data_IF_109067470906
#
_entry.id   IF_109067470906
#
_cell.length_a   1.000
_cell.length_b   1.000
_cell.length_c   1.000
_cell.angle_alpha   90.00
_cell.angle_beta   90.00
_cell.angle_gamma   90.00
#
_symmetry.space_group_name_H-M   'P 1'
#
loop_
_entity.id
_entity.type
_entity.pdbx_description
1 polymer ?
#
# COMPACT_ATOMS: atom_id res chain seq x y z
N UNK A 1 -29.57 -10.50 6.29
CA UNK A 1 -28.98 -9.01 6.19
C UNK A 1 -28.24 -8.95 7.48
N UNK A 2 -27.11 -8.19 7.09
CA UNK A 2 -26.18 -7.97 8.32
C UNK A 2 -27.07 -6.56 9.12
N UNK A 3 -26.67 -6.12 10.45
CA UNK A 3 -27.16 -5.51 11.14
C UNK A 3 -26.20 -3.85 11.03
N UNK A 4 -26.84 -2.70 11.38
CA UNK A 4 -25.56 -1.46 11.30
C UNK A 4 -24.79 -2.05 12.53
N UNK A 5 -24.87 -2.06 13.33
CA UNK A 5 -24.07 -3.15 14.60
C UNK A 5 -23.01 -4.35 14.35
N UNK A 6 -23.64 -5.17 13.26
CA UNK A 6 -22.61 -6.03 12.92
C UNK A 6 -21.66 -5.27 11.63
N UNK A 7 -21.88 -4.14 11.02
CA UNK A 7 -21.28 -3.63 10.41
C UNK A 7 -19.69 -2.90 10.81
N UNK A 8 -20.78 -2.18 12.17
CA UNK A 8 -19.82 -1.18 12.86
C UNK A 8 -18.94 -2.06 13.80
N UNK A 9 -18.87 -3.74 13.93
CA UNK A 9 -18.34 -4.80 14.85
C UNK A 9 -16.85 -5.16 13.83
N UNK A 10 -17.34 -5.28 12.70
CA UNK A 10 -16.38 -5.79 11.11
C UNK A 10 -15.53 -4.41 10.97
N UNK A 11 -16.23 -3.15 10.91
CA UNK A 11 -14.97 -2.35 10.99
C UNK A 11 -14.33 -2.47 11.57
N UNK A 12 -14.27 -2.12 13.24
CA UNK A 12 -13.94 -2.52 14.09
C UNK A 12 -12.96 -3.45 14.29
N UNK A 13 -12.85 -4.52 13.67
CA UNK A 13 -12.17 -5.83 13.25
C UNK A 13 -11.23 -5.92 12.57
N UNK A 14 -11.64 -4.39 11.21
CA UNK A 14 -10.47 -4.29 10.26
C UNK A 14 -9.69 -3.48 11.01
N UNK A 15 -10.43 -2.73 11.53
CA UNK A 15 -9.30 -0.85 11.89
C UNK A 15 -8.38 -2.15 12.94
N UNK A 16 -8.35 -3.11 13.53
CA UNK A 16 -7.98 -3.74 14.67
C UNK A 16 -6.39 -4.45 14.02
N UNK A 17 -6.50 -4.85 12.88
CA UNK A 17 -5.97 -5.40 12.11
C UNK A 17 -4.74 -4.43 11.41
N UNK A 18 -5.64 -3.68 10.67
CA UNK A 18 -5.06 -2.35 10.57
C UNK A 18 -3.71 -1.14 11.17
N UNK A 19 -4.43 -1.39 12.92
CA UNK A 19 -3.36 -0.86 13.82
C UNK A 19 -2.38 -1.59 14.06
N UNK A 20 -1.93 -2.43 13.80
CA UNK A 20 -0.91 -3.72 13.70
C UNK A 20 -0.19 -4.11 12.69
N UNK A 21 -0.16 -2.93 11.39
CA UNK A 21 0.79 -2.82 10.38
C UNK A 21 1.22 -1.16 10.69
N UNK A 22 2.48 -1.81 11.57
CA UNK A 22 3.55 -1.09 11.64
C UNK A 22 4.67 -2.33 11.71
N UNK A 23 6.01 -1.55 11.16
CA UNK A 23 7.16 -2.75 11.59
C UNK A 23 8.49 -2.28 12.29
N UNK A 24 9.21 -2.34 12.95
CA UNK A 24 10.17 -2.05 13.96
C UNK A 24 10.69 -1.67 13.17
N UNK A 25 11.34 -1.56 11.89
CA UNK A 25 12.66 -0.82 11.09
C UNK A 25 12.22 0.11 10.46
N UNK A 26 10.93 0.90 10.54
CA UNK A 26 10.38 1.77 9.90
C UNK A 26 11.09 2.92 9.66
N UNK A 27 11.43 3.54 11.35
CA UNK A 27 11.90 4.53 11.88
C UNK A 27 13.40 4.49 11.22
N UNK A 28 14.09 3.72 10.98
CA UNK A 28 15.63 3.24 10.10
C UNK A 28 15.39 4.13 8.95
N UNK A 29 14.52 3.59 8.34
CA UNK A 29 14.89 4.23 6.99
C UNK A 29 13.81 5.67 6.24
N UNK A 30 13.23 6.14 7.91
CA UNK A 30 12.74 7.18 8.02
C UNK A 30 13.36 8.82 8.42
N UNK A 31 14.67 8.05 9.53
CA UNK A 31 15.66 9.28 9.67
C UNK A 31 17.01 9.22 9.17
N UNK A 32 16.87 8.59 8.10
CA UNK A 32 18.57 8.92 7.00
C UNK A 32 19.78 7.79 7.33
N UNK A 33 19.59 6.72 8.05
CA UNK A 33 20.60 5.72 9.18
C UNK A 33 20.76 4.85 7.95
N UNK A 34 19.76 4.40 6.75
CA UNK A 34 20.05 3.31 5.79
C UNK A 34 20.60 4.00 4.61
N UNK A 35 22.13 3.47 4.27
CA UNK A 35 22.71 4.01 3.28
C UNK A 35 21.96 3.88 1.98
N UNK A 36 22.04 4.42 1.02
CA UNK A 36 21.29 4.28 -0.20
C UNK A 36 22.02 3.10 -1.32
N UNK A 37 22.83 2.63 -1.02
CA UNK A 37 22.78 0.74 -1.45
C UNK A 37 22.30 -0.21 -0.72
N UNK A 38 21.79 -0.09 0.52
CA UNK A 38 21.01 -0.76 1.53
C UNK A 38 19.33 -0.24 0.83
N UNK A 39 19.02 0.68 1.08
CA UNK A 39 17.88 1.34 0.25
C UNK A 39 17.46 0.63 -0.83
N UNK A 40 18.34 0.37 -2.16
CA UNK A 40 18.17 -0.26 -3.17
C UNK A 40 16.82 -1.45 -2.94
N UNK A 41 17.76 -2.46 -2.12
CA UNK A 41 16.95 -3.65 -1.94
C UNK A 41 15.67 -3.60 -1.20
N UNK A 42 15.34 -2.52 -0.67
CA UNK A 42 13.95 -2.13 -0.26
C UNK A 42 13.35 -1.96 -0.92
N UNK A 43 13.86 -0.99 -2.05
CA UNK A 43 12.91 -0.44 -2.78
C UNK A 43 12.30 -1.66 -4.62
N UNK A 44 13.53 -2.41 -4.55
CA UNK A 44 13.69 -3.37 -5.68
C UNK A 44 12.03 -3.89 -4.76
N UNK A 45 12.27 -5.03 -3.78
CA UNK A 45 11.68 -5.71 -3.28
C UNK A 45 10.11 -5.00 -3.34
N UNK A 46 9.83 -3.51 -2.79
CA UNK A 46 8.44 -2.96 -2.43
C UNK A 46 7.76 -3.34 -3.91
N UNK A 47 8.90 -2.76 -4.86
CA UNK A 47 8.32 -2.66 -6.51
C UNK A 47 8.14 -3.76 -7.19
N UNK A 48 8.81 -5.08 -7.14
CA UNK A 48 8.22 -6.60 -7.12
C UNK A 48 7.36 -6.79 -6.60
N UNK A 49 6.95 -6.73 -5.24
CA UNK A 49 6.06 -7.35 -4.20
C UNK A 49 4.62 -6.73 -4.99
N UNK A 50 4.24 -5.64 -5.30
CA UNK A 50 3.00 -5.07 -5.50
C UNK A 50 3.19 -3.45 -6.02
N UNK A 51 4.55 -2.86 -6.37
CA UNK A 51 4.21 -1.04 -6.97
C UNK A 51 4.55 -1.86 -8.77
N UNK A 52 4.77 -2.47 -8.77
CA UNK A 52 4.87 -2.56 -10.59
C UNK A 52 3.31 -3.00 -10.99
N UNK A 53 2.73 -4.42 -10.45
CA UNK A 53 1.77 -5.04 -10.77
C UNK A 53 0.29 -4.96 -9.97
N UNK A 54 0.49 -3.41 -9.23
CA UNK A 54 -0.45 -3.28 -8.67
C UNK A 54 -1.90 -2.41 -9.35
N UNK A 55 -1.58 -1.90 -10.43
CA UNK A 55 -2.99 -2.01 -11.31
C UNK A 55 -3.39 -3.40 -12.04
N UNK A 56 -2.67 -4.02 -11.81
CA UNK A 56 -2.97 -5.90 -12.34
C UNK A 56 -3.42 -6.43 -11.54
N UNK A 57 -3.61 -5.92 -10.19
CA UNK A 57 -3.67 -7.13 -8.83
C UNK A 57 -5.19 -6.57 -8.99
N UNK A 58 -5.92 -4.96 -8.84
CA UNK A 58 -6.50 -4.40 -8.75
C UNK A 58 -7.58 -5.14 -9.90
N UNK A 59 -7.13 -5.06 -11.15
CA UNK A 59 -7.99 -5.49 -12.48
C UNK A 59 -8.56 -7.25 -12.69
N UNK A 60 -7.83 -7.65 -11.80
CA UNK A 60 -8.15 -9.09 -11.35
C UNK A 60 -9.02 -9.12 -10.46
N UNK A 61 -9.38 -8.41 -9.02
CA UNK A 61 -10.64 -8.24 -9.17
C UNK A 61 -11.64 -7.86 -9.44
N UNK A 62 -11.63 -6.92 -9.89
CA UNK A 62 -12.41 -5.79 -11.15
C UNK A 62 -13.01 -7.14 -12.04
N UNK A 63 -12.21 -8.25 -12.66
CA UNK A 63 -12.35 -8.93 -13.70
C UNK A 63 -13.31 -10.34 -12.91
N UNK A 64 -13.41 -10.30 -11.57
CA UNK A 64 -14.72 -11.28 -10.97
C UNK A 64 -15.90 -10.31 -11.10
N UNK A 65 -16.33 -9.64 -11.57
CA UNK A 65 -17.24 -8.64 -11.82
C UNK A 65 -17.91 -8.53 -10.71
N UNK A 66 -17.60 -7.56 -9.46
CA UNK A 66 -18.47 -7.31 -8.58
C UNK A 66 -19.23 -6.30 -9.17
N UNK A 67 -20.17 -5.97 -7.84
CA UNK A 67 -21.41 -4.96 -8.20
C UNK A 67 -20.83 -3.81 -9.12
N UNK A 68 -21.97 -3.16 -10.06
CA UNK A 68 -21.27 -1.71 -10.59
C UNK A 68 -20.77 -0.67 -9.90
N UNK A 69 -21.30 -0.39 -8.43
CA UNK A 69 -20.45 0.87 -8.43
C UNK A 69 -19.37 0.10 -7.75
N UNK A 70 -18.76 -0.93 -6.98
CA UNK A 70 -17.66 -1.01 -7.05
C UNK A 70 -16.77 -1.76 -7.91
N UNK A 71 -17.37 -1.55 -9.21
CA UNK A 71 -16.20 -1.55 -10.42
C UNK A 71 -16.43 -0.29 -10.99
N UNK A 72 -17.25 0.51 -10.87
CA UNK A 72 -16.40 2.05 -11.28
C UNK A 72 -15.46 2.18 -10.15
N UNK A 73 -14.99 2.22 -8.96
CA UNK A 73 -14.48 2.32 -8.09
C UNK A 73 -13.20 1.77 -8.32
N UNK A 74 -13.20 0.86 -8.69
CA UNK A 74 -11.74 -0.25 -9.25
C UNK A 74 -11.28 -0.02 -10.69
N UNK A 75 -12.19 0.52 -11.21
CA UNK A 75 -12.14 1.16 -12.82
C UNK A 75 -10.86 2.84 -12.63
N UNK A 76 -11.47 3.52 -11.75
CA UNK A 76 -10.98 4.48 -11.80
C UNK A 76 -9.99 4.59 -11.18
N UNK A 77 -9.46 3.74 -10.11
CA UNK A 77 -8.70 3.22 -9.34
C UNK A 77 -7.39 2.83 -10.24
N UNK A 78 -7.64 1.82 -11.02
CA UNK A 78 -7.12 0.74 -11.73
C UNK A 78 -6.44 2.36 -12.82
N UNK A 79 -7.34 3.49 -13.69
CA UNK A 79 -6.93 3.99 -14.42
C UNK A 79 -5.87 5.31 -13.95
N UNK A 80 -5.96 5.68 -12.70
CA UNK A 80 -4.81 6.31 -12.46
C UNK A 80 -3.89 5.90 -11.60
N UNK A 81 -3.75 4.72 -11.15
CA UNK A 81 -2.22 3.57 -11.27
C UNK A 81 -1.67 3.19 -12.36
N UNK A 82 -2.29 3.17 -13.41
CA UNK A 82 -1.52 2.19 -14.52
C UNK A 82 -1.34 3.30 -15.22
N UNK A 83 -2.14 4.55 -15.68
CA UNK A 83 -2.23 5.59 -16.37
C UNK A 83 -1.22 7.44 -16.01
N UNK A 84 -1.93 7.28 -14.38
CA UNK A 84 -1.78 8.81 -13.56
C UNK A 84 -2.65 9.95 -14.42
N UNK A 85 -3.85 9.28 -14.95
CA UNK A 85 -5.04 10.22 -15.83
C UNK A 85 -5.61 11.14 -14.84
N UNK A 86 -5.58 10.96 -13.70
CA UNK A 86 -6.76 11.60 -12.60
C UNK A 86 -5.40 12.62 -11.93
N UNK A 87 -4.34 12.42 -11.85
CA UNK A 87 -3.01 12.95 -11.22
C UNK A 87 -2.42 14.16 -12.39
N UNK A 88 -0.82 13.24 -12.29
CA UNK A 88 0.18 13.70 -13.16
C UNK A 88 0.70 13.00 -14.14
N UNK A 89 -0.65 12.28 -15.11
CA UNK A 89 -0.36 11.93 -16.58
C UNK A 89 0.58 10.76 -16.80
N UNK A 90 1.05 10.31 -15.22
CA UNK A 90 2.07 9.06 -15.39
C UNK A 90 1.88 7.84 -14.77
N UNK A 91 1.78 6.67 -14.87
CA UNK A 91 2.05 5.74 -13.82
C UNK A 91 2.58 5.63 -12.92
N UNK A 92 1.81 4.92 -11.56
CA UNK A 92 2.62 5.05 -10.25
C UNK A 92 3.53 4.34 -10.49
N UNK A 93 4.09 3.03 -11.24
CA UNK A 93 5.11 2.07 -11.41
C UNK A 93 6.51 3.18 -12.00
N UNK A 94 5.94 3.87 -13.09
CA UNK A 94 6.57 5.42 -13.73
C UNK A 94 6.99 6.32 -12.51
N UNK A 95 5.93 6.64 -12.02
CA UNK A 95 6.71 7.99 -11.44
C UNK A 95 7.58 7.16 -10.15
N UNK A 96 7.51 5.79 -9.44
CA UNK A 96 8.18 5.00 -8.23
C UNK A 96 9.93 5.04 -8.74
N UNK A 97 9.77 5.02 -10.53
CA UNK A 97 11.18 4.66 -11.05
C UNK A 97 12.13 6.02 -11.29
N UNK A 98 10.77 7.01 -11.65
CA UNK A 98 11.11 8.66 -11.47
C UNK A 98 11.74 8.71 -10.02
N UNK A 99 11.47 8.54 -8.82
CA UNK A 99 11.81 8.57 -7.57
C UNK A 99 13.24 8.29 -7.44
N UNK A 100 13.42 6.88 -7.99
CA UNK A 100 14.68 5.71 -7.74
C UNK A 100 15.52 6.06 -8.24
N UNK A 101 15.24 6.68 -9.55
CA UNK A 101 16.30 7.73 -10.71
C UNK A 101 16.88 8.71 -9.76
N UNK A 102 16.49 9.25 -9.21
CA UNK A 102 16.37 10.53 -7.69
C UNK A 102 17.98 9.83 -6.91
N UNK A 103 17.68 8.27 -6.33
CA UNK A 103 18.32 8.15 -5.62
C UNK A 103 19.56 7.30 -6.49
N UNK A 104 19.75 7.69 -7.96
CA UNK A 104 20.96 7.12 -8.78
C UNK A 104 20.85 6.15 -9.15
N UNK A 105 19.50 5.02 -8.95
CA UNK A 105 19.33 3.88 -9.37
C UNK A 105 19.22 4.81 -10.68
N UNK A 106 19.26 3.03 -11.50
CA UNK A 106 18.84 2.48 -13.15
C UNK A 106 17.67 1.87 -13.55
N UNK A 107 16.74 1.88 -14.77
CA UNK A 107 15.86 1.37 -14.94
C UNK A 107 16.28 0.31 -14.91
N UNK A 108 17.51 -0.61 -15.35
CA UNK A 108 18.32 -2.20 -15.46
C UNK A 108 17.80 -2.51 -13.78
N UNK A 109 18.19 -1.82 -12.62
CA UNK A 109 17.95 -2.05 -11.73
C UNK A 109 16.73 -2.88 -11.01
N UNK A 110 15.75 -2.25 -11.60
CA UNK A 110 14.12 -2.96 -12.01
C UNK A 110 13.62 -4.29 -12.58
N UNK A 111 14.26 -4.34 -13.76
CA UNK A 111 14.37 -5.04 -14.53
C UNK A 111 13.56 -6.86 -14.74
N UNK A 112 14.97 -6.71 -13.38
CA UNK A 112 15.24 -8.42 -13.26
C UNK A 112 15.37 -8.59 -11.40
N UNK A 113 14.30 -8.06 -10.60
CA UNK A 113 14.79 -8.33 -9.25
C UNK A 113 14.35 -9.54 -8.59
N UNK A 114 15.33 -10.16 -8.05
CA UNK A 114 15.31 -11.64 -7.24
C UNK A 114 14.02 -11.36 -6.09
N UNK A 115 13.00 -11.91 -6.16
CA UNK A 115 12.64 -12.09 -4.57
C UNK A 115 13.57 -12.57 -3.64
N UNK A 116 13.40 -12.04 -2.60
CA UNK A 116 13.90 -12.40 -0.86
C UNK A 116 12.83 -13.47 -0.94
N UNK A 117 12.79 -14.70 0.35
CA UNK A 117 11.88 -16.06 0.01
C UNK A 117 10.48 -15.17 0.70
N UNK A 118 10.79 -14.47 1.74
CA UNK A 118 9.84 -13.75 2.65
C UNK A 118 9.06 -13.15 1.56
N UNK A 119 9.86 -12.38 0.95
CA UNK A 119 8.71 -11.38 -0.14
C UNK A 119 7.67 -12.10 -1.07
N UNK A 120 8.39 -13.44 -1.22
CA UNK A 120 8.19 -14.08 -2.70
C UNK A 120 6.81 -14.77 -1.79
N UNK A 121 7.40 -14.91 -0.95
CA UNK A 121 5.60 -15.85 -0.13
C UNK A 121 4.61 -14.50 0.36
N UNK A 122 4.75 -13.45 0.08
CA UNK A 122 4.04 -12.19 0.62
C UNK A 122 3.21 -12.04 -0.85
N UNK A 123 4.32 -11.98 -2.25
CA UNK A 123 4.12 -11.99 -3.41
C UNK A 123 2.77 -12.92 -4.04
N UNK A 124 3.08 -14.44 -3.68
CA UNK A 124 2.63 -15.09 -3.98
C UNK A 124 1.11 -15.52 -3.36
N UNK A 125 0.92 -14.98 -1.87
CA UNK A 125 -0.36 -15.01 -1.38
C UNK A 125 -1.09 -13.91 -1.99
N UNK A 126 -0.51 -12.58 -2.25
CA UNK A 126 -1.57 -11.63 -2.81
C UNK A 126 -2.11 -11.83 -4.18
N UNK A 127 -1.32 -12.38 -4.99
CA UNK A 127 -1.51 -13.18 -6.15
C UNK A 127 -2.90 -14.53 -6.00
N UNK A 128 -2.54 -15.17 -4.88
CA UNK A 128 -3.74 -15.99 -4.85
C UNK A 128 -5.12 -15.33 -4.08
N UNK A 129 -5.26 -14.66 -3.23
CA UNK A 129 -6.19 -13.23 -2.65
C UNK A 129 -6.83 -12.41 -3.26
N UNK A 130 -6.89 -11.75 -4.49
CA UNK A 130 -6.89 -11.19 -5.55
C UNK A 130 -7.24 -12.13 -6.37
N UNK A 131 -7.37 -13.61 -6.17
CA UNK A 131 -7.69 -14.76 -7.19
C UNK A 131 -9.00 -15.57 -6.45
N UNK A 132 -9.41 -15.76 -5.05
CA UNK A 132 -10.85 -15.89 -4.46
C UNK A 132 -11.43 -15.40 -5.21
N UNK A 133 -12.87 -16.67 -4.93
CA UNK A 133 -13.96 -16.26 -5.28
C UNK A 133 -15.13 -15.20 -4.75
N UNK A 134 -14.64 -15.11 -3.63
CA UNK A 134 -15.27 -13.96 -2.86
C UNK A 134 -14.62 -12.27 -3.40
N UNK A 135 -14.89 -11.67 -4.93
CA UNK A 135 -14.03 -10.75 -4.97
C UNK A 135 -14.05 -9.43 -3.74
N UNK A 136 -14.69 -9.66 -2.99
CA UNK A 136 -15.01 -8.61 -1.37
C UNK A 136 -13.33 -9.03 -1.16
N UNK A 137 -12.64 -10.13 -0.55
CA UNK A 137 -11.27 -10.87 0.04
C UNK A 137 -10.38 -10.17 -0.78
N UNK A 138 -10.29 -10.52 -2.46
CA UNK A 138 -9.61 -9.65 -3.15
C UNK A 138 -9.18 -7.90 -3.17
N UNK A 139 -10.95 -7.01 -3.03
CA UNK A 139 -10.86 -5.74 -2.23
C UNK A 139 -9.95 -5.64 -1.44
N UNK A 140 -10.50 -6.58 -0.32
CA UNK A 140 -10.18 -5.52 1.24
C UNK A 140 -8.71 -5.92 1.44
N UNK A 141 -7.48 -7.02 0.76
CA UNK A 141 -6.67 -7.14 0.23
C UNK A 141 -5.65 -6.24 -0.17
N UNK A 142 -6.00 -6.02 -1.41
CA UNK A 142 -5.47 -4.34 -2.56
C UNK A 142 -5.64 -3.25 -1.79
N UNK A 143 -7.52 -2.84 -1.47
CA UNK A 143 -7.88 -1.43 -1.40
C UNK A 143 -7.38 -1.02 0.26
N UNK A 144 -7.75 -2.26 1.31
CA UNK A 144 -7.87 -2.27 2.45
C UNK A 144 -6.34 -2.08 3.01
N UNK A 145 -5.86 -3.47 2.55
CA UNK A 145 -4.33 -3.67 3.47
C UNK A 145 -2.58 -3.55 2.44
N UNK A 146 -3.33 -3.19 0.98
CA UNK A 146 -2.10 -3.26 0.58
C UNK A 146 -1.87 -1.61 0.77
N UNK A 147 -2.75 -0.52 0.22
CA UNK A 147 -2.56 0.58 0.09
C UNK A 147 -2.97 1.07 1.51
N UNK A 148 -3.04 0.52 2.53
CA UNK A 148 -3.60 1.48 3.69
C UNK A 148 -2.69 1.07 4.61
N UNK A 149 -2.51 2.03 6.05
CA UNK A 149 -1.88 1.94 6.69
C UNK A 149 -2.59 1.89 8.21
N UNK A 150 -1.08 2.27 9.39
CA UNK A 150 -1.69 2.28 10.83
C UNK A 150 -2.60 3.55 11.21
N UNK A 151 -2.49 4.57 9.72
CA UNK A 151 -3.25 5.73 10.07
C UNK A 151 -4.50 6.04 9.69
N UNK A 152 -5.04 4.35 8.95
CA UNK A 152 -6.32 4.55 8.36
C UNK A 152 -7.60 5.08 9.50
N UNK A 153 -7.47 4.40 10.66
CA UNK A 153 -8.24 4.55 11.77
C UNK A 153 -8.51 6.27 12.02
N UNK A 154 -7.11 6.95 12.27
CA UNK A 154 -7.05 8.23 12.30
C UNK A 154 -7.86 9.29 11.12
N UNK A 155 -7.59 8.70 10.08
CA UNK A 155 -8.10 9.25 8.68
C UNK A 155 -9.62 8.78 8.51
N UNK A 156 -9.93 7.79 9.31
CA UNK A 156 -11.58 7.53 8.56
C UNK A 156 -12.77 8.41 9.88
N UNK A 157 -11.73 8.61 11.29
CA UNK A 157 -12.39 9.63 12.02
C UNK A 157 -11.98 10.79 11.76
N UNK A 158 -11.14 11.13 11.47
CA UNK A 158 -10.53 12.79 11.50
C UNK A 158 -10.06 13.22 9.35
N UNK A 159 -11.94 12.61 8.72
CA UNK A 159 -11.21 12.93 7.36
C UNK A 159 -10.39 13.59 6.65
N UNK A 160 -9.09 13.47 6.07
CA UNK A 160 -8.31 14.36 5.89
C UNK A 160 -9.10 15.28 4.44
N UNK A 161 -8.61 16.88 4.42
CA UNK A 161 -9.19 17.84 3.57
C UNK A 161 -7.94 17.86 2.36
N UNK A 162 -8.32 17.87 1.55
CA UNK A 162 -7.66 17.86 -0.01
C UNK A 162 -6.49 19.33 0.69
N UNK A 163 -5.21 18.56 0.15
CA UNK A 163 -3.85 19.60 0.43
C UNK A 163 -3.73 20.53 -0.68
N UNK A 164 -3.59 21.72 -0.46
CA UNK A 164 -3.35 22.94 -1.06
C UNK A 164 -1.93 22.41 -1.90
N UNK A 165 -1.56 22.96 -3.11
CA UNK A 165 -0.40 22.69 -3.43
C UNK A 165 1.05 23.43 -2.98
N UNK A 166 1.15 24.39 -2.13
CA UNK A 166 2.02 24.45 -0.94
C UNK A 166 1.92 23.49 0.31
N UNK A 167 1.05 22.77 0.72
CA UNK A 167 1.06 21.83 1.63
C UNK A 167 1.87 20.64 0.94
N UNK A 168 1.41 19.78 0.00
CA UNK A 168 2.06 19.13 -0.56
C UNK A 168 3.54 19.32 -0.82
N UNK A 169 4.08 20.65 -0.99
CA UNK A 169 5.38 20.92 -1.53
C UNK A 169 5.73 20.62 0.00
N UNK A 170 5.21 20.72 1.23
CA UNK A 170 5.66 20.94 2.03
C UNK A 170 6.30 19.46 3.45
N UNK A 171 4.98 18.86 2.46
CA UNK A 171 5.29 16.98 2.82
C UNK A 171 6.57 16.55 2.27
N UNK A 172 6.52 17.47 0.85
CA UNK A 172 7.37 16.30 -0.08
C UNK A 172 8.63 16.89 0.88
N UNK A 173 9.20 18.16 0.99
CA UNK A 173 10.57 18.55 1.59
C UNK A 173 10.72 17.83 2.82
N UNK A 174 10.23 17.66 3.75
CA UNK A 174 9.93 16.65 4.97
C UNK A 174 10.19 14.66 4.66
N UNK A 175 10.11 14.42 3.23
CA UNK A 175 9.87 13.50 2.74
C UNK A 175 11.67 12.90 3.13
N UNK A 176 11.89 11.70 3.70
CA UNK A 176 13.16 11.16 4.24
C UNK A 176 14.12 11.21 3.08
N UNK A 177 13.75 10.99 2.07
CA UNK A 177 14.68 10.79 0.81
C UNK A 177 15.22 12.18 0.00
N UNK A 178 14.21 13.14 0.53
CA UNK A 178 14.26 14.63 0.08
C UNK A 178 15.53 15.11 0.92
N UNK A 179 14.82 15.03 2.61
CA UNK A 179 15.75 15.29 3.43
C UNK A 179 17.22 14.70 4.07
N UNK A 180 17.47 13.64 4.03
CA UNK A 180 18.45 12.57 4.00
C UNK A 180 18.83 12.06 3.14
N UNK A 181 18.55 11.84 1.86
CA UNK A 181 19.02 11.08 1.06
C UNK A 181 19.53 12.26 -0.52
N UNK A 182 19.09 13.58 -0.17
CA UNK A 182 19.33 14.49 -1.71
C UNK A 182 18.86 14.16 -2.62
N UNK A 183 17.98 13.58 -2.51
CA UNK A 183 16.72 13.06 -3.39
C UNK A 183 15.76 14.90 -4.13
N UNK A 184 15.61 15.00 -5.19
CA UNK A 184 15.40 16.40 -5.81
C UNK A 184 13.95 16.13 -5.27
N UNK A 185 13.02 17.07 -5.35
CA UNK A 185 11.94 17.13 -4.96
C UNK A 185 10.81 17.12 -5.93
N UNK A 186 11.53 17.69 -7.50
CA UNK A 186 11.18 16.97 -8.87
C UNK A 186 10.84 15.71 -8.80
N UNK A 187 11.83 14.65 -8.30
CA UNK A 187 11.60 13.24 -8.15
C UNK A 187 10.81 12.98 -7.72
N UNK A 188 9.93 13.79 -6.95
CA UNK A 188 8.55 13.00 -5.66
C UNK A 188 7.52 13.00 -6.27
N UNK A 189 7.13 12.93 -7.71
CA UNK A 189 5.97 12.97 -8.23
C UNK A 189 5.14 11.66 -7.51
N UNK A 190 5.39 10.92 -7.44
CA UNK A 190 4.39 9.25 -6.70
C UNK A 190 4.15 10.28 -5.43
N UNK A 191 5.05 10.59 -4.58
CA UNK A 191 4.65 11.36 -3.49
C UNK A 191 3.34 12.53 -3.90
N UNK A 192 3.34 12.95 -4.93
CA UNK A 192 2.64 14.00 -5.04
C UNK A 192 1.42 14.13 -5.54
N UNK A 193 1.31 12.97 -6.46
CA UNK A 193 0.23 11.91 -6.88
C UNK A 193 -0.41 11.71 -5.71
N UNK A 194 0.15 10.62 -5.11
CA UNK A 194 -0.86 10.36 -3.57
C UNK A 194 -1.21 11.21 -2.62
N UNK A 195 -0.67 12.56 -2.37
CA UNK A 195 -1.11 13.49 -1.82
C UNK A 195 -2.38 14.20 -1.84
N UNK A 196 -2.47 14.24 -3.37
CA UNK A 196 -3.56 15.02 -4.39
C UNK A 196 -4.81 13.85 -4.06
N UNK A 197 -4.46 12.79 -4.11
CA UNK A 197 -6.12 11.50 -3.89
C UNK A 197 -5.96 10.80 -3.20
N UNK A 198 -5.75 11.52 -1.79
CA UNK A 198 -5.46 10.15 -0.64
C UNK A 198 -6.62 11.26 -0.07
N UNK A 199 -7.30 12.35 0.05
CA UNK A 199 -8.22 13.03 0.53
C UNK A 199 -9.49 11.78 0.34
N UNK A 200 -10.35 11.28 0.88
CA UNK A 200 -11.58 10.29 0.73
C UNK A 200 -11.55 8.79 0.20
N UNK A 201 -10.13 8.47 -0.70
CA UNK A 201 -9.97 7.21 -0.81
C UNK A 201 -10.04 6.14 -0.15
N UNK A 202 -9.49 6.30 1.19
CA UNK A 202 -9.62 5.57 2.33
C UNK A 202 -10.89 5.36 3.16
N UNK A 203 -11.94 5.99 3.10
CA UNK A 203 -13.31 5.86 3.35
C UNK A 203 -14.18 5.27 2.34
N UNK A 204 -13.71 5.04 1.50
CA UNK A 204 -14.38 4.49 -0.02
C UNK A 204 -13.72 3.15 -0.14
N UNK A 205 -12.14 2.54 0.37
CA UNK A 205 -11.71 1.52 -0.03
C UNK A 205 -12.62 0.74 1.60
N UNK A 206 -13.05 1.08 2.96
CA UNK A 206 -13.24 0.83 3.95
C UNK A 206 -14.97 0.75 3.42
N UNK A 207 -15.69 1.12 3.09
CA UNK A 207 -17.58 1.76 3.06
C UNK A 207 -17.27 0.64 1.71
N UNK A 208 -16.60 0.13 1.05
CA UNK A 208 -16.41 -0.49 -0.18
C UNK A 208 -16.96 -2.24 0.60
N UNK A 209 -15.72 -2.35 0.96
CA UNK A 209 -15.13 -4.11 2.26
C UNK A 209 -16.42 -4.24 3.17
N UNK A 210 -17.22 -3.18 3.84
CA UNK A 210 -17.87 -2.96 4.81
C UNK A 210 -19.54 -3.52 4.54
N UNK A 211 -19.74 -2.56 3.74
CA UNK A 211 -21.06 -2.64 2.67
C UNK A 211 -21.39 -3.81 2.19
N UNK A 212 -20.27 -4.81 1.15
CA UNK A 212 -20.68 -5.79 0.42
C UNK A 212 -20.04 -7.56 1.13
N UNK A 213 -19.46 -7.09 2.42
CA UNK A 213 -18.70 -8.41 2.97
C UNK A 213 -20.44 -8.61 3.76
N UNK A 214 -22.00 -8.74 3.27
CA UNK A 214 -22.97 -8.93 3.30
C UNK A 214 -22.92 -10.01 4.76
N UNK A 215 -22.48 -11.37 4.29
CA UNK A 215 -22.59 -12.18 5.12
C UNK A 215 -21.60 -12.92 6.51
N UNK A 216 -21.75 -13.18 7.57
CA UNK A 216 -20.77 -13.44 8.25
C UNK A 216 -20.16 -14.46 7.97
N UNK A 217 -19.91 -15.38 6.73
CA UNK A 217 -18.88 -16.20 6.27
C UNK A 217 -17.88 -15.26 5.35
N UNK A 218 -18.53 -14.47 4.63
CA UNK A 218 -17.72 -13.37 3.77
C UNK A 218 -16.49 -12.79 5.07
N UNK A 219 -17.50 -11.94 6.18
CA UNK A 219 -16.52 -11.15 6.99
C UNK A 219 -15.41 -12.20 7.48
N UNK A 220 -15.82 -13.12 7.58
CA UNK A 220 -14.61 -14.01 8.76
C UNK A 220 -13.73 -14.90 7.57
N UNK A 221 -14.47 -14.97 6.01
CA UNK A 221 -13.22 -14.61 5.02
C UNK A 221 -12.25 -13.58 5.15
N UNK A 222 -12.55 -12.27 4.83
CA UNK A 222 -11.95 -11.32 4.53
C UNK A 222 -11.07 -11.58 6.17
N UNK A 223 -11.33 -11.07 7.11
CA UNK A 223 -10.67 -10.99 7.85
C UNK A 223 -9.56 -11.77 8.01
N UNK A 224 -10.05 -13.02 8.20
CA UNK A 224 -8.79 -14.38 7.81
C UNK A 224 -7.80 -13.52 6.89
N UNK A 225 -8.37 -13.78 5.70
CA UNK A 225 -7.12 -13.12 4.96
C UNK A 225 -6.49 -12.00 5.21
N UNK A 226 -6.74 -10.93 5.70
CA UNK A 226 -6.24 -9.65 6.11
C UNK A 226 -5.03 -10.14 7.47
N UNK A 227 -5.55 -11.16 8.29
CA UNK A 227 -4.64 -11.79 9.41
C UNK A 227 -3.53 -12.27 8.61
N UNK A 228 -3.59 -12.97 7.99
CA UNK A 228 -2.65 -13.52 7.07
C UNK A 228 -1.44 -12.85 5.89
N UNK A 229 -2.49 -11.88 5.61
CA UNK A 229 -1.89 -10.32 5.07
C UNK A 229 -0.92 -9.85 5.80
N UNK A 230 -1.47 -9.57 7.06
CA UNK A 230 -0.22 -9.27 8.43
C UNK A 230 0.38 -9.67 8.55
N UNK A 231 0.46 -11.01 8.88
CA UNK A 231 2.16 -12.46 9.42
C UNK A 231 2.51 -12.27 8.21
N UNK A 232 2.39 -12.15 6.75
CA UNK A 232 2.90 -12.64 5.74
C UNK A 232 3.75 -10.77 5.70
N UNK A 233 3.13 -9.84 5.73
CA UNK A 233 3.96 -8.69 5.61
C UNK A 233 5.19 -8.10 6.46
N UNK A 234 4.39 -8.55 7.90
CA UNK A 234 5.70 -8.38 8.82
C UNK A 234 6.57 -9.44 8.57
N UNK A 235 6.70 -10.65 8.43
CA UNK A 235 7.97 -11.44 7.74
C UNK A 235 8.64 -10.78 6.56
N UNK A 236 7.67 -10.41 5.45
CA UNK A 236 8.45 -9.67 4.34
C UNK A 236 9.13 -8.49 4.60
N UNK A 237 8.70 -7.50 5.80
CA UNK A 237 9.48 -6.60 6.16
C UNK A 237 10.65 -6.94 7.00
N UNK A 238 10.59 -7.87 7.83
CA UNK A 238 11.61 -8.56 8.60
C UNK A 238 12.57 -9.11 7.50
N UNK A 239 12.56 -9.70 6.90
CA UNK A 239 13.72 -9.94 5.77
C UNK A 239 13.99 -8.81 4.66
N UNK A 240 13.22 -7.83 4.44
CA UNK A 240 13.66 -6.90 3.81
C UNK A 240 14.97 -5.98 5.02
N UNK A 241 14.71 -5.75 6.08
CA UNK A 241 15.15 -5.01 7.35
C UNK A 241 16.23 -5.72 7.57
N UNK A 242 16.77 -7.01 7.34
CA UNK A 242 17.48 -7.70 7.21
C UNK A 242 18.47 -7.70 6.26
N UNK A 243 18.08 -7.87 4.98
CA UNK A 243 19.00 -7.48 3.92
C UNK A 243 19.19 -6.31 3.85
N UNK A 244 18.54 -5.19 4.26
CA UNK A 244 19.02 -3.60 4.46
C UNK A 244 20.04 -3.56 5.23
N UNK A 245 20.62 -4.69 6.22
CA UNK A 245 21.46 -4.51 7.24
C UNK A 245 20.99 -4.01 8.58
N UNK A 246 19.74 -3.59 8.81
CA UNK A 246 19.00 -3.23 9.63
C UNK A 246 18.79 -4.15 11.26
N UNK A 247 19.69 -3.76 12.47
CA UNK A 247 19.38 -4.89 13.34
C UNK A 247 18.52 -4.29 13.93
N UNK A 248 17.43 -5.43 15.10
CA UNK A 248 16.80 -5.39 15.95
C UNK A 248 17.03 -5.44 17.37
N UNK A 249 17.26 -3.56 17.30
CA UNK A 249 18.08 -3.41 19.07
C UNK A 249 17.00 -3.92 19.76
N UNK A 250 17.36 -4.87 20.87
CA UNK A 250 16.49 -5.19 22.05
C UNK A 250 15.68 -4.18 22.73
N UNK A 251 15.99 -3.37 22.57
CA UNK A 251 15.30 -1.87 23.62
C UNK A 251 14.08 -1.14 23.00
N UNK A 252 13.76 -1.64 21.94
CA UNK A 252 12.81 -1.01 20.89
C UNK A 252 11.27 -1.91 21.21
N UNK A 253 11.17 -3.05 22.06
CA UNK A 253 10.28 -3.67 22.69
C UNK A 253 9.09 -3.32 23.50
#
# INVERSE_FOLDING_TARGET
MNTQRDRARFMEQLLSIMDRKHHWAWPSFANGSVARHQLKRHFQQEYEVYVRDFPVLLARVHGQNPPSPVRRMLAENIYEEDTGGLSLGRSHPDLFLTMMKGLRFTAADFESITLLPAALRYRNWLDRSVMDRDWVVGAATMTVFVEGSVKDRKELLEASRPKTARQIESVIRQHPLVKYHGVASTAMDLIRAHQMVEAGHRHDAYDMVVNYAKTQSQQRAVLSCLRTCLDLWLQYRDAVAKACGIEKNSANV
#
